data_IF_042612076225
#
_entry.id   IF_042612076225
#
_cell.length_a   1.000
_cell.length_b   1.000
_cell.length_c   1.000
_cell.angle_alpha   90.00
_cell.angle_beta   90.00
_cell.angle_gamma   90.00
#
_symmetry.space_group_name_H-M   'P 1'
#
loop_
_entity.id
_entity.type
_entity.pdbx_description
1 polymer ?
#
# COMPACT_ATOMS: atom_id res chain seq x y z
N UNK A 1 14.69 -13.25 0.24
CA UNK A 1 15.16 -11.40 0.40
C UNK A 1 16.16 -11.08 -0.14
N UNK A 2 15.92 -9.80 -0.84
CA UNK A 2 17.14 -8.62 -1.24
C UNK A 2 17.29 -7.58 -0.06
N UNK A 3 18.46 -7.28 0.45
CA UNK A 3 18.51 -6.44 1.57
C UNK A 3 19.85 -5.33 0.69
N UNK A 4 19.06 -4.12 0.95
CA UNK A 4 20.40 -2.95 0.35
C UNK A 4 20.90 -2.58 1.45
N UNK A 5 22.37 -2.90 1.70
CA UNK A 5 23.39 -2.31 2.57
C UNK A 5 23.29 -0.93 3.16
N UNK A 6 23.80 -0.17 2.22
CA UNK A 6 23.56 1.66 2.78
C UNK A 6 21.88 1.54 3.12
N UNK A 7 21.11 1.39 2.42
CA UNK A 7 19.49 1.38 3.29
C UNK A 7 18.84 -0.12 4.23
N UNK A 8 19.13 -0.04 5.53
CA UNK A 8 18.25 -1.41 5.83
C UNK A 8 17.15 -1.41 5.70
N UNK A 9 16.02 -0.50 6.12
CA UNK A 9 14.91 -0.30 5.55
C UNK A 9 14.62 -1.04 4.44
N UNK A 10 15.07 -0.77 3.19
CA UNK A 10 14.97 -1.33 1.82
C UNK A 10 15.26 -2.66 1.62
N UNK A 11 14.07 -3.84 1.97
CA UNK A 11 14.24 -4.75 1.67
C UNK A 11 13.10 -5.69 0.46
N UNK A 12 13.90 -5.79 -0.18
CA UNK A 12 12.49 -5.82 -1.12
C UNK A 12 12.62 -7.76 -1.33
N UNK A 13 11.26 -8.05 -1.83
CA UNK A 13 10.41 -9.64 -1.87
C UNK A 13 9.91 -9.75 -2.86
N UNK A 14 9.59 -10.96 -3.57
CA UNK A 14 8.39 -10.72 -4.65
C UNK A 14 7.77 -11.92 -4.67
N UNK A 15 6.85 -11.96 -4.88
CA UNK A 15 5.14 -13.08 -5.22
C UNK A 15 4.85 -12.78 -6.82
N UNK A 16 4.34 -13.81 -7.46
CA UNK A 16 4.20 -13.80 -9.04
C UNK A 16 2.73 -13.82 -8.94
N UNK A 17 2.17 -13.23 -9.81
CA UNK A 17 1.12 -13.19 -10.53
C UNK A 17 -0.40 -13.62 -9.42
N UNK A 18 -0.98 -14.52 -9.54
CA UNK A 18 -1.74 -15.54 -8.89
C UNK A 18 -1.08 -15.30 -7.37
N UNK A 19 -0.36 -15.25 -6.77
CA UNK A 19 -0.32 -15.54 -5.27
C UNK A 19 -0.65 -14.30 -4.68
N UNK A 20 -0.40 -13.40 -5.25
CA UNK A 20 -1.49 -12.37 -4.25
C UNK A 20 -3.60 -12.69 -4.92
N UNK A 21 -3.78 -13.52 -5.10
CA UNK A 21 -5.27 -13.52 -5.06
C UNK A 21 -6.00 -14.47 -4.05
N UNK A 22 -4.82 -15.59 -3.74
CA UNK A 22 -5.30 -16.58 -3.00
C UNK A 22 -5.47 -15.84 -1.48
N UNK A 23 -6.11 -16.20 -0.58
CA UNK A 23 -6.54 -16.19 0.87
C UNK A 23 -5.14 -16.08 1.64
N UNK A 24 -4.05 -16.11 1.50
CA UNK A 24 -2.89 -16.06 2.49
C UNK A 24 -1.69 -16.00 1.33
N UNK A 25 -1.53 -14.71 0.78
CA UNK A 25 -0.90 -14.13 -0.58
C UNK A 25 1.09 -14.55 0.58
N UNK A 26 1.78 -14.95 0.07
CA UNK A 26 2.95 -15.25 0.26
C UNK A 26 4.03 -13.63 0.88
N UNK A 27 3.41 -11.97 0.06
CA UNK A 27 3.95 -11.58 0.70
C UNK A 27 3.41 -11.24 1.62
N UNK A 28 2.91 -11.61 2.54
CA UNK A 28 1.95 -11.78 4.44
C UNK A 28 3.82 -12.13 5.05
N UNK A 29 4.16 -13.60 4.45
CA UNK A 29 5.02 -13.91 5.31
C UNK A 29 6.41 -13.16 5.01
N UNK A 30 6.16 -12.55 3.74
CA UNK A 30 7.33 -11.75 2.94
C UNK A 30 7.78 -10.54 4.05
N UNK A 31 6.53 -9.90 3.97
CA UNK A 31 6.49 -8.78 5.72
C UNK A 31 6.86 -8.67 6.90
N UNK A 32 6.28 -10.14 7.63
CA UNK A 32 6.68 -10.97 8.54
C UNK A 32 8.20 -11.15 8.63
N UNK A 33 8.87 -11.02 7.15
CA UNK A 33 10.24 -11.81 7.56
C UNK A 33 10.99 -10.25 7.07
N UNK A 34 10.69 -9.06 6.96
CA UNK A 34 10.91 -7.85 6.78
C UNK A 34 10.90 -6.99 6.27
N UNK A 35 10.48 -7.61 4.57
CA UNK A 35 10.09 -7.05 3.39
C UNK A 35 9.49 -5.81 3.64
N UNK A 36 10.21 -4.52 3.07
CA UNK A 36 9.26 -2.96 3.00
C UNK A 36 8.90 -3.03 1.44
N UNK A 37 9.35 -3.55 0.78
CA UNK A 37 8.95 -3.52 -1.21
C UNK A 37 9.15 -5.13 -1.70
N UNK A 38 7.18 -5.07 -1.64
CA UNK A 38 6.96 -6.18 -2.84
C UNK A 38 6.83 -6.00 -3.96
N UNK A 39 7.49 -6.98 -5.00
CA UNK A 39 6.66 -6.74 -6.14
C UNK A 39 6.45 -8.08 -6.68
N UNK A 40 5.67 -8.06 -7.61
CA UNK A 40 4.49 -8.95 -8.27
C UNK A 40 4.46 -8.62 -9.77
N UNK A 41 5.51 -9.39 -10.62
CA UNK A 41 4.92 -9.63 -12.28
C UNK A 41 4.18 -10.78 -12.25
N UNK A 42 3.10 -9.73 -13.14
CA UNK A 42 2.09 -10.57 -13.62
C UNK A 42 1.72 -10.65 -15.16
N UNK A 43 1.07 -11.81 -14.98
CA UNK A 43 0.41 -11.85 -16.71
C UNK A 43 -1.25 -12.24 -16.39
N UNK A 44 -1.86 -10.98 -15.35
CA UNK A 44 -3.49 -10.99 -15.08
C UNK A 44 -4.15 -10.44 -16.76
N UNK A 45 -5.04 -11.84 -17.03
CA UNK A 45 -6.23 -11.31 -17.76
C UNK A 45 -6.89 -10.30 -17.91
N UNK A 46 -7.59 -9.53 -18.80
CA UNK A 46 -8.01 -8.47 -18.72
C UNK A 46 -9.40 -9.15 -18.81
N UNK A 47 -10.52 -8.51 -18.17
CA UNK A 47 -11.52 -8.51 -17.79
C UNK A 47 -12.84 -7.54 -17.38
N UNK A 48 -13.78 -7.46 -18.24
CA UNK A 48 -14.60 -6.11 -17.46
C UNK A 48 -15.13 -6.00 -16.07
N UNK A 49 -14.48 -5.21 -15.72
CA UNK A 49 -14.11 -4.80 -14.18
C UNK A 49 -13.17 -4.98 -13.60
N UNK A 50 -12.43 -5.55 -14.20
CA UNK A 50 -11.21 -6.59 -12.98
C UNK A 50 -10.31 -5.23 -12.22
N UNK A 51 -10.33 -4.24 -13.26
CA UNK A 51 -9.23 -3.00 -12.84
C UNK A 51 -9.74 -2.33 -11.76
N UNK A 52 -10.76 -2.32 -10.93
CA UNK A 52 -11.59 -1.93 -9.64
C UNK A 52 -11.12 -2.59 -8.50
N UNK A 53 -11.50 -4.37 -9.47
CA UNK A 53 -11.22 -5.44 -8.30
C UNK A 53 -9.14 -5.57 -7.89
N UNK A 54 -8.74 -4.95 -9.19
CA UNK A 54 -7.38 -5.34 -9.40
C UNK A 54 -6.57 -4.81 -8.63
N UNK A 55 -7.08 -3.14 -9.07
CA UNK A 55 -6.24 -1.62 -7.27
C UNK A 55 -7.57 -2.02 -6.59
N UNK A 56 -8.08 -2.72 -6.03
CA UNK A 56 -8.51 -2.71 -4.71
C UNK A 56 -7.77 -3.43 -3.88
N UNK A 57 -7.48 -4.60 -4.17
CA UNK A 57 -6.58 -6.05 -3.75
C UNK A 57 -4.73 -5.33 -3.53
N UNK A 58 -4.44 -4.68 -4.73
CA UNK A 58 -3.17 -4.30 -4.69
C UNK A 58 -2.57 -3.07 -3.74
N UNK A 59 -4.04 -2.44 -3.77
CA UNK A 59 -3.81 -0.91 -2.57
C UNK A 59 -4.18 -1.63 -1.21
N UNK A 60 -5.17 -2.54 -0.81
CA UNK A 60 -5.22 -3.33 0.39
C UNK A 60 -4.24 -4.10 0.87
N UNK A 61 -3.64 -4.99 -0.13
CA UNK A 61 -2.21 -5.73 0.48
C UNK A 61 -1.54 -4.87 1.06
N UNK A 62 -1.18 -3.85 -0.26
CA UNK A 62 0.14 -2.99 0.93
C UNK A 62 -0.14 -2.52 1.84
N UNK A 63 -1.56 -1.83 2.20
CA UNK A 63 -1.60 -1.50 2.99
C UNK A 63 -1.94 -2.11 4.93
N UNK A 64 -2.29 -3.68 4.44
CA UNK A 64 -2.00 -4.75 5.52
C UNK A 64 -0.90 -5.17 5.68
N UNK A 65 0.01 -5.01 4.72
CA UNK A 65 1.50 -5.20 5.19
C UNK A 65 2.45 -4.33 5.56
N UNK A 66 1.62 -3.19 5.66
CA UNK A 66 2.44 -1.79 5.97
C UNK A 66 3.66 -1.51 4.66
N UNK A 67 3.39 -1.87 3.50
CA UNK A 67 4.76 -2.23 2.88
C UNK A 67 4.57 -1.39 1.40
N UNK A 68 5.58 -1.16 0.53
CA UNK A 68 5.20 -0.20 -0.83
C UNK A 68 4.99 -1.80 -1.85
N UNK A 69 3.53 -1.85 -2.41
CA UNK A 69 3.45 -2.99 -3.75
C UNK A 69 3.77 -2.75 -5.16
N UNK A 70 4.14 -3.30 -5.48
CA UNK A 70 5.10 -3.22 -7.17
C UNK A 70 4.62 -3.87 -8.14
N UNK A 71 3.04 -3.93 -8.57
CA UNK A 71 2.17 -4.41 -9.64
C UNK A 71 2.50 -4.09 -10.89
N UNK A 72 3.32 -5.28 -11.62
CA UNK A 72 3.98 -5.14 -12.70
C UNK A 72 3.17 -6.00 -14.29
N UNK A 73 1.93 -5.62 -14.45
CA UNK A 73 1.46 -6.68 -15.46
C UNK A 73 1.63 -6.02 -16.69
N UNK A 74 1.45 -8.14 -17.20
CA UNK A 74 1.74 -7.97 -18.95
C UNK A 74 0.79 -6.98 -19.62
N UNK A 75 1.02 -6.35 -20.93
CA UNK A 75 0.60 -5.47 -21.80
C UNK A 75 0.75 -6.32 -23.25
N UNK A 76 0.68 -4.93 -23.93
CA UNK A 76 0.49 -5.21 -25.16
C UNK A 76 1.63 -6.22 -25.75
N UNK A 77 1.02 -7.16 -27.09
CA UNK A 77 2.24 -7.89 -27.45
C UNK A 77 2.45 -9.61 -26.54
N UNK A 78 1.71 -9.24 -25.24
CA UNK A 78 1.84 -10.91 -23.99
C UNK A 78 0.74 -11.79 -25.23
N UNK A 79 0.14 -10.91 -25.44
CA UNK A 79 -1.37 -12.05 -25.86
C UNK A 79 -0.93 -12.34 -26.83
N UNK A 80 -1.04 -14.20 -26.94
CA UNK A 80 -0.53 -14.72 -28.49
C UNK A 80 -2.08 -15.03 -29.26
N UNK A 81 -3.64 -14.81 -28.26
CA UNK A 81 -4.77 -15.11 -29.14
C UNK A 81 -6.06 -15.33 -28.53
N UNK A 82 -6.26 -15.71 -26.99
CA UNK A 82 -7.86 -16.00 -26.83
C UNK A 82 -7.82 -14.91 -25.30
N UNK A 83 -6.55 -14.12 -24.99
CA UNK A 83 -6.56 -13.55 -23.46
C UNK A 83 -5.88 -11.95 -24.34
N UNK A 84 -6.17 -11.34 -23.25
CA UNK A 84 -5.92 -9.82 -24.06
C UNK A 84 -5.10 -9.41 -22.28
N UNK A 85 -3.97 -8.74 -22.40
CA UNK A 85 -3.49 -8.22 -21.22
C UNK A 85 -3.93 -6.57 -21.14
N UNK A 86 -3.09 -5.98 -20.02
CA UNK A 86 -3.67 -4.35 -20.17
C UNK A 86 -3.08 -3.52 -19.65
N UNK A 87 -1.46 -4.33 -19.06
CA UNK A 87 -0.35 -3.20 -18.74
C UNK A 87 -0.37 -2.60 -17.85
N UNK A 88 -1.64 -2.96 -16.83
CA UNK A 88 -2.67 -2.33 -15.84
C UNK A 88 -1.60 -2.42 -14.76
N UNK A 89 -0.36 -1.39 -14.76
CA UNK A 89 1.14 -1.47 -13.60
C UNK A 89 -0.11 -0.52 -11.95
N UNK A 90 0.53 -0.98 -10.80
CA UNK A 90 0.22 -0.11 -10.32
C UNK A 90 1.66 -0.19 -8.83
N UNK A 91 1.65 1.25 -8.60
CA UNK A 91 2.76 1.24 -7.18
C UNK A 91 1.78 1.63 -6.20
N UNK A 92 1.63 1.41 -5.35
CA UNK A 92 0.85 1.28 -3.85
C UNK A 92 1.72 1.36 -2.42
N UNK A 93 1.46 2.43 -1.88
CA UNK A 93 2.52 2.71 -0.20
C UNK A 93 1.70 2.78 0.81
N UNK A 94 1.32 2.05 1.42
CA UNK A 94 0.47 1.70 3.08
C UNK A 94 -1.05 2.40 2.16
N UNK A 95 -1.19 1.34 1.48
CA UNK A 95 -2.90 1.66 0.81
C UNK A 95 -3.01 2.91 -0.05
N UNK A 96 -1.82 3.73 0.12
CA UNK A 96 -2.19 4.11 -0.94
C UNK A 96 -1.67 4.39 -2.67
N UNK A 97 -2.14 4.44 -3.41
CA UNK A 97 -1.71 4.41 -4.59
C UNK A 97 -1.23 5.60 -4.97
N UNK A 98 0.45 5.48 -5.03
CA UNK A 98 1.15 6.73 -5.83
C UNK A 98 1.48 6.63 -7.48
N UNK A 99 1.32 5.65 -8.06
CA UNK A 99 0.94 5.72 -9.25
C UNK A 99 0.13 4.41 -9.93
N UNK A 100 -0.49 4.99 -11.08
CA UNK A 100 -0.97 3.92 -12.10
C UNK A 100 -1.01 4.17 -13.29
N UNK A 101 -0.77 2.84 -14.01
CA UNK A 101 -0.38 3.23 -15.78
C UNK A 101 -2.08 3.23 -16.07
N UNK A 102 -2.15 3.71 -17.45
CA UNK A 102 -3.49 3.82 -18.15
C UNK A 102 -3.46 2.76 -18.99
N UNK A 103 -4.27 2.09 -18.67
CA UNK A 103 -4.84 0.24 -19.31
C UNK A 103 -4.53 0.59 -20.72
N UNK A 104 -4.07 -0.60 -21.13
CA UNK A 104 -4.26 -1.02 -22.66
C UNK A 104 -3.26 0.18 -23.36
N UNK A 105 -2.10 0.72 -22.58
CA UNK A 105 -0.86 1.37 -23.51
C UNK A 105 0.89 0.55 -22.32
N UNK A 106 1.74 1.00 -22.85
CA UNK A 106 2.94 0.76 -22.75
C UNK A 106 3.84 1.55 -22.07
N UNK A 107 3.01 2.17 -21.07
CA UNK A 107 3.46 3.16 -19.91
C UNK A 107 4.23 2.48 -18.92
N UNK A 108 5.53 3.41 -18.95
CA UNK A 108 6.02 3.18 -17.46
C UNK A 108 5.96 4.15 -16.20
N UNK A 109 5.54 3.91 -14.86
CA UNK A 109 5.45 3.99 -13.90
C UNK A 109 6.75 4.41 -13.05
N UNK A 110 6.77 5.50 -12.38
CA UNK A 110 7.33 5.65 -11.19
C UNK A 110 6.55 6.11 -10.26
N UNK A 111 7.11 6.18 -8.59
CA UNK A 111 7.13 6.88 -8.03
C UNK A 111 7.85 6.62 -6.54
N UNK A 112 8.14 7.68 -5.87
CA UNK A 112 8.78 8.01 -5.13
C UNK A 112 8.30 6.92 -3.50
N UNK A 113 9.06 6.04 -3.01
CA UNK A 113 8.67 5.51 -1.65
C UNK A 113 9.47 5.33 -0.71
N UNK A 114 8.60 6.46 1.15
CA UNK A 114 9.50 6.28 1.89
C UNK A 114 9.26 5.24 3.14
N UNK A 115 10.50 3.94 2.43
CA UNK A 115 10.74 2.78 3.33
C UNK A 115 11.17 3.21 4.36
N UNK A 116 11.76 3.83 5.02
CA UNK A 116 12.02 4.23 6.54
C UNK A 116 10.73 4.93 7.29
N UNK A 117 9.64 5.64 6.53
CA UNK A 117 8.49 5.73 6.75
C UNK A 117 7.76 4.48 7.47
N UNK A 118 7.49 3.79 6.43
CA UNK A 118 6.89 2.06 6.26
C UNK A 118 7.37 1.16 7.71
N UNK A 119 8.59 1.26 7.65
CA UNK A 119 9.26 0.11 8.84
C UNK A 119 9.24 1.69 10.37
N UNK A 120 8.94 2.55 10.14
CA UNK A 120 8.53 3.28 11.50
C UNK A 120 7.11 2.83 11.49
N UNK A 121 6.21 3.12 11.12
CA UNK A 121 4.56 2.92 11.21
C UNK A 121 4.85 1.03 11.58
N UNK A 122 4.85 0.21 10.77
CA UNK A 122 5.49 -1.09 11.70
C UNK A 122 5.99 -1.26 13.13
N UNK A 123 7.26 -0.68 13.74
CA UNK A 123 7.47 -0.34 14.54
C UNK A 123 6.56 0.18 15.79
N UNK A 124 5.55 1.19 15.51
CA UNK A 124 4.28 1.73 15.58
C UNK A 124 3.07 0.49 16.22
N UNK A 125 2.78 -0.58 15.53
CA UNK A 125 2.04 -1.48 15.37
C UNK A 125 2.71 -2.57 16.27
N UNK A 126 1.95 -2.97 17.31
CA UNK A 126 2.45 -4.12 18.10
C UNK A 126 1.95 -4.89 17.99
N UNK A 127 0.69 -5.20 17.18
CA UNK A 127 0.65 -6.75 16.68
C UNK A 127 1.35 -6.89 15.61
N UNK A 128 1.70 -6.44 14.89
CA UNK A 128 2.71 -6.81 13.52
C UNK A 128 3.50 -7.34 13.90
N UNK A 129 3.77 -9.17 13.43
CA UNK A 129 4.72 -9.76 13.58
C UNK A 129 5.25 -9.34 12.93
N UNK A 130 6.90 -9.62 13.37
CA UNK A 130 8.52 -9.67 12.71
C UNK A 130 9.46 -10.92 13.07
N UNK A 131 10.18 -10.87 12.49
CA UNK A 131 11.42 -12.02 12.37
C UNK A 131 11.77 -13.48 12.52
N UNK A 132 10.56 -13.70 11.15
CA UNK A 132 10.72 -15.07 11.01
C UNK A 132 11.40 -15.31 9.65
N UNK A 133 12.91 -15.33 9.46
CA UNK A 133 13.76 -15.24 8.38
C UNK A 133 14.37 -16.65 8.40
N UNK A 134 14.13 -17.57 8.79
CA UNK A 134 14.99 -19.03 8.89
C UNK A 134 14.61 -19.20 7.89
N UNK A 135 13.74 -19.36 6.84
CA UNK A 135 13.26 -19.83 5.82
C UNK A 135 13.26 -19.20 4.03
N UNK A 136 14.54 -17.64 4.61
CA UNK A 136 14.34 -16.94 3.65
C UNK A 136 15.96 -17.27 3.64
N UNK A 137 16.20 -17.34 1.97
CA UNK A 137 17.76 -16.78 1.34
C UNK A 137 17.48 -15.50 1.29
N UNK A 138 18.83 -14.55 1.61
CA UNK A 138 19.09 -13.35 2.21
C UNK A 138 20.37 -13.55 0.82
N UNK A 139 19.71 -12.20 0.09
CA UNK A 139 20.83 -12.04 -0.67
C UNK A 139 21.18 -10.11 -0.24
N UNK A 140 22.21 -9.55 -0.32
CA UNK A 140 22.73 -8.39 -0.33
C UNK A 140 23.13 -7.68 -1.89
N UNK A 141 22.52 -6.59 -1.61
CA UNK A 141 23.10 -5.04 -2.86
C UNK A 141 23.20 -3.94 -2.69
N UNK A 142 24.47 -3.44 -3.16
CA UNK A 142 24.75 -1.88 -2.98
C UNK A 142 23.90 -1.17 -3.61
N UNK A 143 23.70 0.23 -3.25
CA UNK A 143 23.13 1.19 -3.80
C UNK A 143 24.01 2.54 -3.57
N UNK A 144 24.67 3.20 -4.96
CA UNK A 144 25.03 4.10 -4.42
C UNK A 144 24.42 5.51 -4.33
N UNK A 145 23.78 6.13 -2.69
CA UNK A 145 23.18 6.89 -2.07
C UNK A 145 23.23 8.52 -3.01
N UNK A 146 22.30 8.73 -3.34
CA UNK A 146 22.75 10.75 -3.85
C UNK A 146 20.96 11.15 -3.44
N UNK A 147 21.42 12.42 -3.36
CA UNK A 147 20.30 13.84 -3.27
C UNK A 147 19.90 14.16 -4.23
N UNK A 148 18.36 13.15 -4.52
CA UNK A 148 17.54 12.72 -5.53
C UNK A 148 15.90 13.95 -5.13
N UNK A 149 15.84 14.60 -6.47
CA UNK A 149 14.88 15.54 -6.61
C UNK A 149 13.49 14.71 -6.21
N UNK A 150 12.81 14.96 -5.02
CA UNK A 150 11.70 14.15 -4.96
C UNK A 150 10.29 14.50 -5.56
N UNK A 151 9.71 13.55 -6.32
CA UNK A 151 8.76 14.37 -7.09
C UNK A 151 7.27 14.05 -6.35
N UNK A 152 7.31 13.35 -5.65
CA UNK A 152 6.18 13.07 -4.80
C UNK A 152 5.65 14.84 -3.90
N UNK A 153 4.15 14.76 -4.20
CA UNK A 153 3.73 16.19 -3.76
C UNK A 153 2.87 15.57 -2.11
N UNK A 154 3.37 16.62 -1.48
CA UNK A 154 2.75 16.83 -0.04
C UNK A 154 1.52 17.98 0.14
N UNK A 155 0.70 17.35 0.29
CA UNK A 155 -0.54 18.63 0.92
C UNK A 155 -0.21 19.45 1.76
N UNK A 156 -0.42 20.18 1.77
CA UNK A 156 -0.05 21.92 2.73
C UNK A 156 -0.98 21.60 3.67
N UNK A 157 -2.14 21.11 3.78
CA UNK A 157 -3.08 20.97 4.77
C UNK A 157 -3.39 19.11 5.01
N UNK A 158 -2.99 18.54 5.33
CA UNK A 158 -3.51 16.82 5.04
C UNK A 158 -4.43 16.42 6.13
N UNK A 159 -4.89 16.94 6.27
CA UNK A 159 -5.89 16.69 7.38
C UNK A 159 -7.39 17.43 6.89
N UNK A 160 -7.12 18.56 5.98
CA UNK A 160 -8.27 18.98 5.30
C UNK A 160 -8.28 18.69 3.63
N UNK A 161 -9.65 17.92 3.67
CA UNK A 161 -9.67 17.21 2.16
C UNK A 161 -9.99 18.59 1.18
N UNK A 162 -9.32 18.41 -0.08
CA UNK A 162 -9.43 19.64 -0.78
C UNK A 162 -10.98 19.58 -1.65
N UNK A 163 -11.63 18.60 -1.96
CA UNK A 163 -12.53 18.30 -2.16
C UNK A 163 -13.88 18.82 -1.01
N UNK A 164 -15.06 19.44 -1.28
CA UNK A 164 -16.29 20.15 -0.84
C UNK A 164 -17.13 19.22 -0.34
N UNK A 165 -17.59 17.97 -0.98
CA UNK A 165 -18.36 16.74 0.07
C UNK A 165 -17.46 16.10 0.86
N UNK A 166 -16.28 15.82 0.69
CA UNK A 166 -15.60 14.98 1.54
C UNK A 166 -15.22 15.78 2.87
N UNK A 167 -14.62 16.97 2.60
CA UNK A 167 -14.74 18.16 4.12
C UNK A 167 -16.16 17.90 4.98
N UNK A 168 -17.19 17.92 3.99
CA UNK A 168 -18.40 18.40 5.22
C UNK A 168 -18.76 16.81 5.49
N UNK A 169 -18.40 15.47 4.97
CA UNK A 169 -18.96 14.25 5.61
C UNK A 169 -17.41 14.46 6.60
N UNK A 170 -16.17 14.62 6.66
CA UNK A 170 -15.31 14.95 7.89
C UNK A 170 -16.04 15.43 9.08
N UNK A 171 -16.10 16.53 8.65
CA UNK A 171 -16.76 17.39 9.91
C UNK A 171 -18.03 16.59 10.40
N UNK A 172 -18.81 16.49 9.55
CA UNK A 172 -20.04 15.10 10.40
C UNK A 172 -19.05 14.13 11.28
N UNK A 173 -18.67 13.62 10.20
CA UNK A 173 -17.93 13.12 11.14
C UNK A 173 -17.69 13.17 12.61
N UNK A 174 -16.75 13.70 12.69
CA UNK A 174 -15.86 14.47 13.73
C UNK A 174 -16.77 15.53 14.90
N UNK A 175 -18.10 15.74 14.52
CA UNK A 175 -19.18 15.76 15.09
C UNK A 175 -19.82 14.79 15.91
N UNK A 176 -20.18 14.10 15.27
CA UNK A 176 -20.66 12.40 15.40
C UNK A 176 -19.59 11.87 16.50
N UNK A 177 -18.33 11.83 16.02
CA UNK A 177 -17.44 11.36 17.08
C UNK A 177 -17.41 11.96 18.54
N UNK A 178 -17.10 13.53 18.28
CA UNK A 178 -17.67 14.11 19.87
C UNK A 178 -18.53 14.17 20.63
N UNK A 179 -19.30 14.23 19.59
CA UNK A 179 -20.85 14.22 20.43
C UNK A 179 -21.60 12.92 21.34
N UNK A 180 -20.90 11.74 20.42
CA UNK A 180 -20.50 10.41 21.19
C UNK A 180 -19.93 10.43 22.47
N UNK A 181 -18.86 10.72 22.13
CA UNK A 181 -17.65 10.81 23.49
C UNK A 181 -18.05 11.19 24.62
N UNK A 182 -19.01 12.34 24.13
CA UNK A 182 -19.41 13.34 25.73
C UNK A 182 -20.31 13.16 25.75
N UNK A 183 -21.36 12.25 24.99
CA UNK A 183 -22.61 11.76 25.52
C UNK A 183 -22.03 10.72 26.35
N UNK A 184 -21.19 9.75 26.13
CA UNK A 184 -21.10 8.60 27.44
C UNK A 184 -19.93 9.25 28.56
N UNK A 185 -19.67 10.25 28.22
CA UNK A 185 -19.26 10.91 29.56
C UNK A 185 -20.28 11.17 30.64
N UNK A 186 -21.19 12.06 30.02
CA UNK A 186 -22.50 12.72 31.03
C UNK A 186 -23.13 11.25 31.77
N UNK A 187 -23.43 10.61 31.17
CA UNK A 187 -24.26 9.49 31.27
C UNK A 187 -23.30 8.81 32.23
N UNK A 188 -22.10 8.61 32.47
CA UNK A 188 -21.35 8.09 33.67
C UNK A 188 -21.38 8.97 34.47
N UNK A 189 -20.94 9.96 34.26
CA UNK A 189 -20.64 11.22 35.66
C UNK A 189 -22.36 11.39 36.24
N UNK A 190 -23.48 10.85 35.50
CA UNK A 190 -25.17 11.69 35.75
C UNK A 190 -25.06 12.53 35.94
N UNK A 191 -24.58 13.43 34.83
CA UNK A 191 -25.05 15.23 34.59
C UNK A 191 -26.10 15.31 33.88
N UNK A 192 -26.44 14.06 33.16
CA UNK A 192 -27.87 14.32 32.47
C UNK A 192 -29.07 15.16 33.11
N UNK A 193 -29.19 15.11 34.24
CA UNK A 193 -30.62 15.72 35.05
C UNK A 193 -30.15 17.31 35.94
N UNK A 194 -28.95 17.54 35.68
CA UNK A 194 -28.70 18.97 35.87
C UNK A 194 -29.41 19.82 35.12
N UNK A 195 -30.64 20.47 35.35
CA UNK A 195 -30.66 21.45 34.79
C UNK A 195 -32.39 22.00 35.99
#
# INVERSE_FOLDING_TARGET
LVKCKEIPELVVACEICEDLWVPLPPSTYHAMAGATVICNPSASVETTTKESYRRSLVSNQSARLLAAYIYADAGEGESTQDVVYSGHHLICENGSVLAEAKRFTNEIIYADIDVQKLAAERRKMTSFPGGQTDDYFEQEFSLEVKENKITRTFPKAPFVPDNQDERDKRCDEILSLQSMGLKKRLEYTCLLYTS
#
